data_IF_109394154623
#
_entry.id   IF_109394154623
#
_cell.length_a   1.000
_cell.length_b   1.000
_cell.length_c   1.000
_cell.angle_alpha   90.00
_cell.angle_beta   90.00
_cell.angle_gamma   90.00
#
_symmetry.space_group_name_H-M   'P 1'
#
loop_
_entity.id
_entity.type
_entity.pdbx_description
1 polymer ?
#
# COMPACT_ATOMS: atom_id res chain seq x y z
N UNK A 1 17.71 8.04 7.69
CA UNK A 1 16.63 6.91 8.75
C UNK A 1 17.22 6.07 8.71
N UNK A 2 17.33 5.60 10.47
CA UNK A 2 17.86 4.33 10.88
C UNK A 2 17.16 2.96 10.82
N UNK A 3 16.16 2.72 9.89
CA UNK A 3 15.55 1.72 9.67
C UNK A 3 15.89 0.82 8.26
N UNK A 4 15.95 -0.34 9.03
CA UNK A 4 16.32 -1.64 8.40
C UNK A 4 15.67 -1.62 7.25
N UNK A 5 16.39 -2.56 5.80
CA UNK A 5 15.51 -2.46 4.44
C UNK A 5 14.44 -3.67 4.55
N UNK A 6 13.28 -3.77 4.33
CA UNK A 6 12.16 -4.26 4.32
C UNK A 6 12.50 -6.11 3.91
N UNK A 7 12.16 -6.53 4.07
CA UNK A 7 12.13 -8.09 3.59
C UNK A 7 10.86 -8.27 2.44
N UNK A 8 10.18 -7.70 2.64
CA UNK A 8 8.87 -7.87 1.92
C UNK A 8 8.07 -6.87 1.21
N UNK A 9 7.43 -6.34 0.18
CA UNK A 9 6.64 -5.29 -0.39
C UNK A 9 5.78 -4.75 0.65
N UNK A 10 5.31 -5.40 1.24
CA UNK A 10 4.09 -5.35 2.56
C UNK A 10 4.86 -4.54 3.72
N UNK A 11 5.88 -5.16 4.08
CA UNK A 11 7.04 -4.40 4.84
C UNK A 11 7.40 -3.27 4.61
N UNK A 12 7.39 -3.00 3.26
CA UNK A 12 7.77 -1.26 3.40
C UNK A 12 6.87 -0.51 3.92
N UNK A 13 5.81 -0.75 3.44
CA UNK A 13 4.88 0.60 4.38
C UNK A 13 4.71 0.34 5.43
N UNK A 14 5.16 -0.74 6.67
CA UNK A 14 5.24 -0.46 8.38
C UNK A 14 6.26 0.27 8.22
N UNK A 15 7.38 0.18 7.58
CA UNK A 15 8.30 1.13 7.96
C UNK A 15 8.85 2.70 7.86
N UNK A 16 8.24 2.69 6.26
CA UNK A 16 7.39 4.16 5.88
C UNK A 16 6.52 4.66 6.73
N UNK A 17 6.01 3.95 7.77
CA UNK A 17 4.42 4.08 8.98
C UNK A 17 5.72 4.65 10.25
N UNK A 18 7.09 3.76 10.12
CA UNK A 18 7.49 3.89 11.56
C UNK A 18 8.68 5.36 11.20
N UNK A 19 8.64 5.62 10.29
CA UNK A 19 9.60 6.35 10.22
C UNK A 19 8.82 8.71 9.80
N UNK A 20 7.40 7.93 10.27
CA UNK A 20 6.49 9.04 10.06
C UNK A 20 6.45 9.56 8.21
N UNK A 21 6.67 9.34 7.68
CA UNK A 21 6.25 9.17 6.24
C UNK A 21 5.14 8.67 5.60
N UNK A 22 4.51 7.76 5.99
CA UNK A 22 3.27 7.87 6.46
C UNK A 22 2.64 7.12 7.41
N UNK A 23 0.90 8.09 7.46
CA UNK A 23 0.25 7.51 8.58
C UNK A 23 -0.38 5.96 8.70
N UNK A 24 -0.72 5.98 9.54
CA UNK A 24 -0.97 3.78 10.34
C UNK A 24 -2.08 3.67 8.89
N UNK A 25 -2.88 4.81 9.09
CA UNK A 25 -4.18 4.29 8.41
C UNK A 25 -3.92 3.91 6.66
N UNK A 26 -3.09 4.71 5.94
CA UNK A 26 -2.47 4.49 4.68
C UNK A 26 -1.69 3.65 4.51
N UNK A 27 -0.83 3.60 5.49
CA UNK A 27 0.41 2.43 5.48
C UNK A 27 -0.65 0.94 5.62
N UNK A 28 -1.12 0.55 6.38
CA UNK A 28 -2.45 -0.58 6.35
C UNK A 28 -2.93 -0.76 5.05
N UNK A 29 -3.66 0.31 4.61
CA UNK A 29 -4.21 0.19 3.01
C UNK A 29 -3.82 -0.48 1.85
N UNK A 30 -2.11 0.30 2.17
CA UNK A 30 -1.04 0.09 0.62
C UNK A 30 -0.73 -1.39 0.92
N UNK A 31 -0.62 -2.00 1.90
CA UNK A 31 -0.18 -3.16 2.67
C UNK A 31 -1.50 -4.48 2.34
N UNK A 32 -2.36 -4.06 2.27
CA UNK A 32 -3.71 -4.74 1.72
C UNK A 32 -3.81 -4.84 0.65
N UNK A 33 -3.19 -3.26 -0.09
CA UNK A 33 -3.23 -3.36 -1.89
C UNK A 33 -2.63 -4.59 -2.18
N UNK A 34 -1.23 -4.98 -1.79
CA UNK A 34 -0.23 -5.34 -1.93
C UNK A 34 -0.90 -6.85 -1.72
N UNK A 35 -1.22 -7.65 -0.54
CA UNK A 35 -1.96 -8.56 -0.45
C UNK A 35 -2.41 -8.76 -1.36
N UNK A 36 -4.01 -7.69 -1.75
CA UNK A 36 -4.70 -8.37 -3.19
C UNK A 36 -3.66 -8.37 -4.32
N UNK A 37 -3.13 -7.88 -4.42
CA UNK A 37 -1.97 -7.94 -5.87
C UNK A 37 -1.95 -9.61 -5.78
N UNK A 38 -1.22 -10.31 -5.11
CA UNK A 38 -0.71 -11.36 -4.68
C UNK A 38 -1.86 -12.44 -5.25
N UNK A 39 -2.74 -12.57 -4.78
CA UNK A 39 -4.23 -13.22 -4.62
C UNK A 39 -3.97 -12.74 -6.41
N UNK A 40 -4.45 -11.88 -6.66
CA UNK A 40 -4.84 -11.76 -8.00
C UNK A 40 -3.91 -11.99 -9.38
N UNK A 41 -2.45 -12.49 -8.84
CA UNK A 41 -1.08 -12.93 -10.30
C UNK A 41 -1.90 -14.37 -9.19
N UNK A 42 -1.63 -15.03 -8.43
CA UNK A 42 -1.23 -16.06 -8.08
C UNK A 42 -2.34 -17.30 -8.15
N UNK A 43 -3.62 -16.81 -7.79
CA UNK A 43 -4.82 -17.16 -7.79
C UNK A 43 -6.03 -16.43 -8.93
N UNK A 44 -5.46 -15.97 -9.81
CA UNK A 44 -6.59 -15.53 -10.55
C UNK A 44 -8.43 -15.99 -10.84
N UNK A 45 -8.07 -17.38 -11.20
CA UNK A 45 -9.34 -18.34 -11.67
C UNK A 45 -10.30 -17.91 -10.08
N UNK A 46 -9.96 -17.33 -9.21
CA UNK A 46 -10.55 -17.96 -8.00
C UNK A 46 -10.81 -16.03 -7.24
N UNK A 47 -10.39 -15.17 -7.77
CA UNK A 47 -11.09 -13.52 -7.59
C UNK A 47 -12.24 -13.22 -6.85
N UNK A 48 -12.33 -12.82 -5.50
CA UNK A 48 -13.66 -12.34 -5.27
C UNK A 48 -13.94 -10.92 -5.71
N UNK A 49 -14.97 -10.68 -6.89
CA UNK A 49 -15.17 -9.44 -7.38
C UNK A 49 -15.64 -8.63 -6.82
N UNK A 50 -16.17 -8.75 -5.51
CA UNK A 50 -17.01 -8.10 -4.63
C UNK A 50 -15.53 -7.23 -4.19
N UNK A 51 -14.10 -7.69 -4.10
CA UNK A 51 -13.24 -7.22 -3.05
C UNK A 51 -12.48 -5.97 -4.66
N UNK A 52 -12.36 -6.38 -5.04
CA UNK A 52 -12.48 -5.68 -6.85
C UNK A 52 -13.34 -4.68 -6.97
N UNK A 53 -14.63 -4.83 -6.88
CA UNK A 53 -15.15 -3.63 -6.80
C UNK A 53 -15.12 -2.22 -5.84
N UNK A 54 -15.14 -3.26 -4.59
CA UNK A 54 -14.71 -2.03 -3.36
C UNK A 54 -13.20 -1.16 -3.40
N UNK A 55 -12.23 -2.43 -4.19
CA UNK A 55 -11.05 -1.54 -4.40
C UNK A 55 -11.46 -0.55 -5.51
N UNK A 56 -11.49 -0.57 -6.44
CA UNK A 56 -11.64 0.43 -7.82
C UNK A 56 -12.68 1.44 -7.04
N UNK A 57 -13.78 1.11 -6.10
CA UNK A 57 -14.42 2.19 -5.66
C UNK A 57 -14.37 3.16 -3.94
N UNK A 58 -13.67 2.55 -3.21
CA UNK A 58 -13.49 2.69 -2.46
C UNK A 58 -11.94 3.43 -1.89
N UNK A 59 -10.96 2.65 -3.09
CA UNK A 59 -9.73 2.65 -2.25
C UNK A 59 -8.65 3.49 -3.53
N UNK A 60 -9.05 3.67 -4.52
CA UNK A 60 -8.03 4.35 -5.53
C UNK A 60 -7.62 6.10 -4.94
N UNK A 61 -8.24 6.45 -3.87
CA UNK A 61 -7.59 7.36 -3.35
C UNK A 61 -6.12 7.50 -2.50
N UNK A 62 -6.17 5.94 -2.22
CA UNK A 62 -5.27 5.69 -1.31
C UNK A 62 -3.47 5.81 -2.09
N UNK A 63 -3.53 5.48 -2.97
CA UNK A 63 -2.65 5.48 -4.36
C UNK A 63 -2.05 7.24 -4.51
N UNK A 64 -3.08 8.03 -4.79
CA UNK A 64 -3.04 9.46 -4.59
C UNK A 64 -2.72 10.17 -3.35
N UNK A 65 -2.96 9.37 -2.24
CA UNK A 65 -2.42 10.03 -0.82
C UNK A 65 -0.84 9.57 -1.02
N UNK A 66 -0.39 8.41 -1.51
CA UNK A 66 0.65 7.84 -1.51
C UNK A 66 1.65 8.72 -2.32
N UNK A 67 1.05 8.83 -3.58
CA UNK A 67 1.84 9.52 -4.59
C UNK A 67 2.60 11.21 -3.96
N UNK A 68 1.30 11.90 -2.78
CA UNK A 68 1.80 12.98 -2.84
C UNK A 68 2.66 13.27 -1.49
N UNK A 69 2.70 12.30 -1.06
CA UNK A 69 2.84 11.94 0.42
C UNK A 69 4.91 12.11 0.16
N UNK A 70 4.62 11.15 -1.22
CA UNK A 70 6.09 10.49 -1.73
C UNK A 70 6.31 12.32 -2.11
N UNK A 71 5.72 12.73 -3.05
CA UNK A 71 6.06 13.90 -3.84
C UNK A 71 7.02 14.72 -2.70
N UNK A 72 6.11 15.15 -1.90
CA UNK A 72 6.50 16.21 -0.88
C UNK A 72 7.75 15.79 0.25
N UNK A 73 7.76 14.36 0.27
CA UNK A 73 9.17 14.39 1.21
C UNK A 73 10.37 14.29 0.13
N UNK A 74 10.31 14.12 -1.19
CA UNK A 74 11.60 14.23 -1.78
C UNK A 74 12.04 15.52 -2.34
N UNK A 75 11.03 16.62 -2.05
CA UNK A 75 11.43 18.03 -2.57
C UNK A 75 11.68 18.21 -1.51
N UNK A 76 11.45 17.97 0.00
CA UNK A 76 12.43 18.57 1.29
C UNK A 76 13.82 17.61 1.17
#
# INVERSE_FOLDING_TARGET
MDVPPPDTMGQTFDRLEQVGVLTASLALNLKKAVGFRNIAVHNYDAINWHIVHSLVKCHLEDFLAFARVVAIKLDE
#
